data_IF_700641425427
#
_entry.id   IF_700641425427
#
_cell.length_a   1.000
_cell.length_b   1.000
_cell.length_c   1.000
_cell.angle_alpha   90.00
_cell.angle_beta   90.00
_cell.angle_gamma   90.00
#
_symmetry.space_group_name_H-M   'P 1'
#
loop_
_entity.id
_entity.type
_entity.pdbx_description
1 polymer ?
#
# COMPACT_ATOMS: atom_id res chain seq x y z
N UNK A 1 45.24 39.22 -6.06
CA UNK A 1 44.43 39.08 -5.48
C UNK A 1 42.96 38.67 -5.72
N UNK A 2 42.46 37.66 -6.34
CA UNK A 2 41.13 37.26 -6.17
C UNK A 2 40.83 35.31 -6.13
N UNK A 3 40.93 34.63 -5.48
CA UNK A 3 40.89 33.58 -5.37
C UNK A 3 39.11 33.17 -5.41
N UNK A 4 39.36 32.50 -6.60
CA UNK A 4 37.92 31.38 -7.19
C UNK A 4 37.65 30.80 -5.78
N UNK A 5 36.71 30.77 -4.62
CA UNK A 5 36.10 30.08 -3.49
C UNK A 5 35.26 28.93 -4.57
N UNK A 6 35.02 27.80 -5.14
CA UNK A 6 33.66 27.26 -5.47
C UNK A 6 32.95 26.83 -3.70
N UNK A 7 31.47 27.24 -4.56
CA UNK A 7 30.59 27.21 -3.55
C UNK A 7 30.30 25.33 -3.06
N UNK A 8 30.56 25.49 -1.81
CA UNK A 8 30.11 24.41 -1.27
C UNK A 8 28.55 23.64 -2.28
N UNK A 9 28.78 22.56 -2.91
CA UNK A 9 27.71 21.99 -2.98
C UNK A 9 27.09 21.42 -2.00
N UNK A 10 26.29 22.22 -1.66
CA UNK A 10 24.61 22.20 -1.16
C UNK A 10 24.37 20.51 -1.43
N UNK A 11 24.66 19.35 -0.95
CA UNK A 11 23.60 17.83 -0.97
C UNK A 11 22.32 18.17 -0.79
N UNK A 12 20.96 18.96 -1.76
CA UNK A 12 20.09 19.07 -1.16
C UNK A 12 19.46 17.32 -1.22
N UNK A 13 19.22 17.24 0.06
CA UNK A 13 18.56 15.52 0.22
C UNK A 13 17.40 15.89 -0.37
N UNK A 14 17.01 15.11 -1.35
CA UNK A 14 16.23 14.28 -2.31
C UNK A 14 14.62 14.79 -1.59
N UNK A 15 13.91 15.20 -2.15
CA UNK A 15 12.67 15.24 -1.96
C UNK A 15 12.01 14.40 -1.25
N UNK A 16 11.38 13.57 -0.09
CA UNK A 16 10.86 12.44 0.03
C UNK A 16 9.82 12.10 -1.41
N UNK A 17 9.10 13.13 -1.69
CA UNK A 17 7.88 12.30 -2.35
C UNK A 17 8.84 12.27 -4.14
N UNK A 18 10.08 12.78 -4.45
CA UNK A 18 10.77 12.33 -5.09
C UNK A 18 11.29 11.20 -5.34
N UNK A 19 12.22 10.83 -4.18
CA UNK A 19 12.60 9.60 -4.15
C UNK A 19 11.16 8.65 -3.87
N UNK A 20 10.13 8.65 -3.15
CA UNK A 20 9.53 7.26 -3.68
C UNK A 20 8.87 7.87 -4.71
N UNK A 21 8.55 8.93 -5.54
CA UNK A 21 7.86 8.53 -6.66
C UNK A 21 9.06 7.50 -7.50
N UNK A 22 10.12 8.04 -7.40
CA UNK A 22 10.84 7.26 -8.77
C UNK A 22 11.29 5.73 -8.26
N UNK A 23 10.63 5.74 -6.65
CA UNK A 23 10.74 4.21 -6.23
C UNK A 23 9.63 3.12 -6.48
N UNK A 24 8.31 4.12 -6.40
CA UNK A 24 7.38 2.83 -7.01
C UNK A 24 7.43 2.53 -8.66
N UNK A 25 7.79 4.22 -9.59
CA UNK A 25 7.53 3.84 -10.75
C UNK A 25 9.05 3.02 -11.69
N UNK A 26 10.52 3.15 -10.99
CA UNK A 26 11.33 2.09 -11.37
C UNK A 26 12.06 1.46 -10.63
N UNK A 27 11.50 0.73 -9.38
CA UNK A 27 11.94 0.10 -8.83
C UNK A 27 11.10 -1.17 -7.73
N UNK A 28 9.83 -1.82 -8.80
CA UNK A 28 9.33 -2.79 -8.32
C UNK A 28 9.58 -4.14 -7.34
N UNK A 29 10.86 -4.66 -7.93
CA UNK A 29 11.60 -5.26 -6.53
C UNK A 29 11.29 -4.85 -5.28
N UNK A 30 11.72 -3.34 -5.01
CA UNK A 30 11.26 -2.87 -3.88
C UNK A 30 9.97 -3.41 -3.10
N UNK A 31 8.80 -3.71 -3.53
CA UNK A 31 7.62 -3.78 -3.31
C UNK A 31 6.82 -4.72 -3.79
N UNK A 32 7.31 -5.29 -5.00
CA UNK A 32 6.19 -6.53 -5.23
C UNK A 32 6.42 -7.46 -4.35
N UNK A 33 5.10 -7.68 -3.90
CA UNK A 33 4.51 -9.01 -2.96
C UNK A 33 5.72 -10.17 -3.31
N UNK A 34 6.29 -10.89 -2.48
CA UNK A 34 6.99 -11.96 -2.54
C UNK A 34 6.33 -13.43 -3.16
N UNK A 35 5.07 -13.68 -2.73
CA UNK A 35 4.13 -14.76 -3.63
C UNK A 35 3.58 -14.17 -4.94
N UNK A 36 3.95 -13.14 -5.76
CA UNK A 36 4.22 -12.72 -7.42
C UNK A 36 5.76 -12.75 -7.86
N UNK A 37 6.40 -12.47 -7.10
CA UNK A 37 8.07 -12.75 -7.51
C UNK A 37 9.13 -12.86 -6.03
N UNK A 38 9.85 -13.89 -6.35
CA UNK A 38 10.69 -13.82 -5.68
C UNK A 38 12.21 -13.67 -6.29
N UNK A 39 13.09 -12.42 -5.13
CA UNK A 39 14.04 -11.93 -5.97
C UNK A 39 15.27 -13.10 -6.03
N UNK A 40 15.74 -13.25 -7.08
CA UNK A 40 16.85 -14.17 -6.73
C UNK A 40 18.23 -13.32 -6.21
N UNK A 41 18.55 -14.27 -4.90
CA UNK A 41 19.28 -13.53 -4.30
C UNK A 41 20.58 -13.59 -4.92
N UNK A 42 21.49 -14.00 -5.90
CA UNK A 42 22.68 -13.96 -6.59
C UNK A 42 22.54 -12.80 -7.14
N UNK A 43 21.56 -12.40 -7.60
CA UNK A 43 21.74 -10.77 -8.50
C UNK A 43 21.79 -9.50 -7.78
N UNK A 44 22.59 -9.33 -7.07
CA UNK A 44 22.90 -8.01 -5.82
C UNK A 44 23.30 -7.41 -6.16
N UNK A 45 23.94 -6.74 -7.42
CA UNK A 45 25.06 -5.92 -7.48
C UNK A 45 23.41 -4.39 -8.33
N UNK A 46 23.66 -3.35 -7.75
CA UNK A 46 22.16 -2.29 -8.52
C UNK A 46 22.66 -2.31 -10.10
N UNK A 47 23.07 -2.66 -10.66
CA UNK A 47 23.22 -3.18 -12.36
C UNK A 47 22.44 -3.84 -12.30
N UNK A 48 22.30 -5.18 -11.91
CA UNK A 48 21.35 -6.43 -11.98
C UNK A 48 20.22 -6.16 -11.53
N UNK A 49 20.34 -5.27 -10.24
CA UNK A 49 18.59 -4.92 -10.08
C UNK A 49 17.98 -4.15 -10.99
N UNK A 50 18.68 -3.32 -11.40
CA UNK A 50 18.14 -1.88 -12.65
C UNK A 50 18.06 -3.16 -13.99
N UNK A 51 18.53 -4.35 -14.08
CA UNK A 51 17.71 -5.32 -15.50
C UNK A 51 16.55 -5.76 -14.89
N UNK A 52 16.46 -6.69 -13.89
CA UNK A 52 15.53 -7.57 -13.15
C UNK A 52 14.03 -6.30 -12.96
N UNK A 53 14.23 -4.70 -12.59
CA UNK A 53 13.38 -4.16 -12.48
C UNK A 53 12.97 -3.47 -13.58
N UNK A 54 13.48 -3.60 -14.82
CA UNK A 54 13.22 -3.06 -16.32
C UNK A 54 12.69 -4.88 -16.79
N UNK A 55 13.08 -5.80 -16.60
CA UNK A 55 12.14 -6.79 -16.59
C UNK A 55 10.89 -7.19 -15.95
N UNK A 56 10.76 -6.54 -14.45
CA UNK A 56 9.37 -6.78 -14.09
C UNK A 56 8.17 -5.45 -15.28
N UNK A 57 8.89 -4.11 -15.28
CA UNK A 57 8.52 -3.29 -16.05
C UNK A 57 7.65 -3.79 -17.16
N UNK A 58 8.70 -4.23 -17.58
CA UNK A 58 8.16 -5.10 -19.53
C UNK A 58 7.10 -6.47 -19.17
N UNK A 59 7.29 -7.15 -18.09
CA UNK A 59 6.60 -7.80 -17.94
C UNK A 59 4.98 -7.95 -17.28
N UNK A 60 5.16 -6.92 -16.51
CA UNK A 60 3.56 -6.69 -16.28
C UNK A 60 2.98 -5.26 -17.01
N UNK A 61 3.69 -4.67 -17.72
CA UNK A 61 3.21 -3.89 -18.90
C UNK A 61 3.14 -2.71 -18.25
N UNK A 62 3.81 -1.93 -17.38
CA UNK A 62 3.51 -1.29 -16.59
C UNK A 62 4.15 0.41 -17.14
N UNK A 63 2.94 0.99 -16.96
CA UNK A 63 3.25 2.45 -17.94
C UNK A 63 4.70 3.21 -17.33
N UNK A 64 5.26 3.35 -17.84
CA UNK A 64 6.47 4.64 -17.49
C UNK A 64 6.58 6.03 -17.94
N UNK A 65 5.26 6.45 -18.21
CA UNK A 65 4.37 7.86 -18.89
C UNK A 65 3.61 8.67 -17.49
N UNK A 66 4.17 9.32 -16.10
CA UNK A 66 3.80 9.70 -15.61
C UNK A 66 5.29 10.87 -14.78
N UNK A 67 5.67 12.08 -15.63
CA UNK A 67 6.21 12.97 -15.30
C UNK A 67 5.84 13.26 -13.29
N UNK A 68 7.23 13.50 -12.82
CA UNK A 68 7.14 13.83 -11.37
C UNK A 68 6.43 15.14 -11.13
N UNK A 69 6.14 16.49 -12.02
CA UNK A 69 5.93 17.36 -11.88
C UNK A 69 4.34 17.31 -12.01
N UNK A 70 3.51 16.20 -12.43
CA UNK A 70 2.32 15.71 -13.02
C UNK A 70 1.75 15.31 -11.86
N UNK A 71 2.53 14.84 -10.70
CA UNK A 71 2.23 14.70 -9.32
C UNK A 71 1.17 15.50 -8.31
N UNK A 72 0.01 15.15 -8.40
CA UNK A 72 -1.23 16.12 -8.08
C UNK A 72 -1.55 15.92 -6.64
N UNK A 73 -2.21 16.55 -5.79
CA UNK A 73 -2.45 16.86 -4.29
C UNK A 73 -2.99 15.48 -3.80
N UNK A 74 -3.88 15.22 -4.90
CA UNK A 74 -4.33 13.20 -4.86
C UNK A 74 -3.48 12.45 -4.54
N UNK A 75 -2.72 12.28 -5.82
CA UNK A 75 -1.98 11.34 -5.99
C UNK A 75 -0.33 11.34 -4.29
N UNK A 76 -0.47 12.15 -4.08
CA UNK A 76 0.72 12.45 -3.00
C UNK A 76 0.56 11.83 -1.87
N UNK A 77 -0.46 11.26 -1.53
CA UNK A 77 -0.65 10.64 -0.03
C UNK A 77 -0.58 9.20 -0.24
N UNK A 78 -0.35 8.60 -1.56
CA UNK A 78 -0.67 7.25 -2.25
C UNK A 78 1.19 7.22 -2.70
N UNK A 79 2.05 7.94 -3.64
CA UNK A 79 3.53 7.96 -3.46
C UNK A 79 4.28 8.16 -2.42
N UNK A 80 3.84 8.73 -1.59
CA UNK A 80 4.53 9.41 0.01
C UNK A 80 4.72 7.94 1.03
N UNK A 81 3.88 7.06 0.90
CA UNK A 81 3.50 6.33 2.04
C UNK A 81 3.00 4.72 0.92
N UNK A 82 3.61 4.57 -0.36
CA UNK A 82 3.32 3.54 -1.16
C UNK A 82 3.79 2.26 -0.08
N UNK A 83 4.95 1.84 0.30
CA UNK A 83 5.01 0.53 0.70
C UNK A 83 4.26 0.94 2.00
N UNK A 84 3.37 1.42 3.03
CA UNK A 84 2.22 1.19 4.31
C UNK A 84 0.96 0.98 3.19
N UNK A 85 0.66 0.95 1.95
CA UNK A 85 -0.93 0.99 1.35
C UNK A 85 -1.50 -0.53 1.49
N UNK A 86 -0.40 -2.12 1.77
CA UNK A 86 -0.87 -3.24 2.44
C UNK A 86 -1.53 -3.00 3.65
N UNK A 87 -0.53 -2.06 4.93
CA UNK A 87 -0.93 -1.99 5.96
C UNK A 87 -2.77 -1.11 5.88
N UNK A 88 -2.62 -0.55 5.41
CA UNK A 88 -3.57 0.77 5.40
C UNK A 88 -4.84 -0.32 4.94
N UNK A 89 -4.71 -1.03 3.80
CA UNK A 89 -5.93 -2.03 3.05
C UNK A 89 -6.23 -2.51 4.23
N UNK A 90 -5.09 -3.38 5.17
CA UNK A 90 -5.61 -4.60 5.79
C UNK A 90 -6.17 -3.42 7.30
N UNK A 91 -5.97 -2.36 7.67
CA UNK A 91 -6.25 -1.35 9.03
C UNK A 91 -7.99 -1.66 8.47
N UNK A 92 -7.99 -0.93 7.08
CA UNK A 92 -9.55 -0.67 6.40
C UNK A 92 -10.42 -1.69 6.23
N UNK A 93 -9.76 -3.20 5.96
CA UNK A 93 -10.73 -4.61 6.64
C UNK A 93 -11.09 -4.64 7.70
N UNK A 94 -10.05 -4.30 8.55
CA UNK A 94 -10.47 -4.29 9.83
C UNK A 94 -11.49 -3.58 10.45
N UNK A 95 -12.29 -2.52 10.27
CA UNK A 95 -13.06 -1.54 10.60
C UNK A 95 -14.22 -2.11 9.57
N UNK A 96 -14.44 -2.49 8.92
CA UNK A 96 -15.42 -3.11 7.94
C UNK A 96 -15.73 -4.47 8.63
N UNK A 97 -14.73 -4.84 9.25
CA UNK A 97 -15.44 -6.23 9.74
C UNK A 97 -15.32 -6.41 11.29
N UNK A 98 -15.37 -4.94 11.91
CA UNK A 98 -15.39 -4.80 13.27
C UNK A 98 -16.27 -5.65 13.91
N UNK A 99 -17.53 -5.57 13.34
CA UNK A 99 -18.88 -5.98 14.13
C UNK A 99 -18.56 -7.98 14.40
N UNK A 100 -18.24 -7.81 13.13
CA UNK A 100 -17.41 -9.69 12.78
C UNK A 100 -16.69 -10.01 14.09
N UNK A 101 -15.81 -9.10 13.75
CA UNK A 101 -14.53 -9.17 14.76
C UNK A 101 -14.82 -9.30 16.05
N UNK A 102 -15.79 -8.11 16.42
CA UNK A 102 -16.08 -8.25 17.88
C UNK A 102 -17.17 -9.97 18.25
N UNK A 103 -17.50 -10.25 16.85
CA UNK A 103 -18.11 -11.84 18.00
C UNK A 103 -17.29 -12.90 18.30
N UNK A 104 -17.40 -13.55 19.01
CA UNK A 104 -16.71 -14.71 19.56
C UNK A 104 -15.04 -14.79 20.04
N UNK A 105 -14.66 -13.69 20.41
CA UNK A 105 -13.53 -12.76 20.72
C UNK A 105 -12.76 -12.78 19.24
N UNK A 106 -13.18 -12.67 18.35
CA UNK A 106 -12.05 -13.24 17.04
C UNK A 106 -11.58 -11.44 16.73
N UNK A 107 -11.50 -10.51 17.17
CA UNK A 107 -11.10 -9.06 17.78
C UNK A 107 -9.64 -9.48 18.30
N UNK A 108 -9.54 -10.43 19.48
CA UNK A 108 -8.38 -10.60 20.12
C UNK A 108 -7.04 -11.77 19.09
N UNK A 109 -7.25 -12.09 18.04
CA UNK A 109 -6.82 -13.07 17.04
C UNK A 109 -6.03 -11.94 16.34
N UNK A 110 -6.42 -10.78 16.47
CA UNK A 110 -5.42 -9.76 15.48
C UNK A 110 -4.22 -9.32 15.82
N UNK A 111 -3.14 -8.72 15.25
CA UNK A 111 -2.27 -8.36 15.82
C UNK A 111 -2.20 -7.01 16.88
N UNK A 112 -1.50 -6.84 17.56
CA UNK A 112 -1.64 -5.77 18.57
C UNK A 112 -2.04 -4.23 18.01
N UNK A 113 -1.55 -3.97 16.60
CA UNK A 113 -1.52 -2.41 16.02
C UNK A 113 -3.09 -2.58 15.72
N UNK A 114 -2.94 -3.68 15.05
CA UNK A 114 -4.64 -3.95 14.52
C UNK A 114 -5.62 -4.08 14.79
N UNK A 115 -5.93 -4.68 16.45
CA UNK A 115 -6.44 -5.02 17.18
C UNK A 115 -6.90 -3.42 17.83
N UNK A 116 -5.60 -2.33 18.44
CA UNK A 116 -5.99 -1.09 18.94
C UNK A 116 -6.37 -0.22 17.42
N UNK A 117 -6.21 -0.18 16.15
CA UNK A 117 -6.99 0.83 15.78
C UNK A 117 -7.99 0.25 15.44
N UNK A 118 -9.29 -1.53 15.31
CA UNK A 118 -10.28 -1.43 15.09
C UNK A 118 -10.86 -1.27 16.27
N UNK A 119 -10.48 -1.05 17.47
CA UNK A 119 -11.55 -0.43 18.50
C UNK A 119 -11.81 0.88 17.90
N UNK A 120 -10.86 1.92 17.64
CA UNK A 120 -11.64 3.18 17.44
C UNK A 120 -13.05 3.77 16.47
N UNK A 121 -13.78 4.42 16.90
CA UNK A 121 -14.67 4.32 16.30
C UNK A 121 -14.56 5.39 14.74
N UNK A 122 -14.00 4.94 13.87
CA UNK A 122 -13.70 5.28 12.50
C UNK A 122 -15.11 5.23 11.47
N UNK A 123 -15.41 3.63 11.52
CA UNK A 123 -17.16 3.41 11.24
C UNK A 123 -18.03 2.91 11.94
N UNK A 124 -19.70 3.09 12.20
CA UNK A 124 -20.56 2.46 12.58
C UNK A 124 -20.46 1.19 12.38
N UNK A 125 -20.92 0.11 13.48
CA UNK A 125 -20.53 -1.06 13.26
C UNK A 125 -21.76 -2.05 12.95
N UNK A 126 -21.80 -2.00 11.17
CA UNK A 126 -22.98 -2.95 10.39
C UNK A 126 -22.93 -4.62 10.70
N UNK A 127 -24.41 -4.09 11.38
CA UNK A 127 -24.34 -5.53 11.47
C UNK A 127 -24.19 -7.02 10.63
N UNK A 128 -23.16 -7.84 10.79
CA UNK A 128 -23.14 -8.80 9.72
C UNK A 128 -23.97 -10.13 10.40
N UNK A 129 -24.45 -10.55 9.28
CA UNK A 129 -25.11 -12.10 9.16
C UNK A 129 -24.45 -13.51 9.04
N UNK A 130 -23.00 -12.97 8.95
CA UNK A 130 -22.12 -13.82 8.91
C UNK A 130 -21.63 -14.57 9.69
N UNK A 131 -21.36 -15.69 10.21
CA UNK A 131 -21.13 -16.36 11.49
C UNK A 131 -19.81 -16.67 11.90
N UNK A 132 -19.20 -16.69 10.55
CA UNK A 132 -17.79 -17.16 10.86
C UNK A 132 -16.78 -15.83 10.75
N UNK A 133 -15.71 -15.76 11.63
CA UNK A 133 -15.27 -14.41 11.86
C UNK A 133 -14.28 -14.41 10.39
N UNK A 134 -14.01 -13.37 9.92
CA UNK A 134 -12.96 -12.92 8.36
C UNK A 134 -10.88 -13.96 9.07
N UNK A 135 -11.07 -14.14 8.18
CA UNK A 135 -9.63 -14.73 8.23
C UNK A 135 -8.23 -13.56 7.98
N UNK A 136 -7.47 -13.20 8.09
CA UNK A 136 -6.38 -12.34 7.77
C UNK A 136 -6.25 -11.69 6.02
N UNK A 137 -6.63 -13.26 5.55
CA UNK A 137 -7.03 -12.97 3.86
C UNK A 137 -7.75 -11.86 3.30
N UNK A 138 -8.74 -12.72 4.27
CA UNK A 138 -10.52 -11.81 4.01
C UNK A 138 -10.62 -10.12 4.60
N UNK A 139 -9.86 -10.34 5.51
CA UNK A 139 -9.59 -8.79 5.92
C UNK A 139 -8.83 -7.80 4.90
N UNK A 140 -7.26 -8.18 4.69
CA UNK A 140 -6.79 -7.82 3.67
C UNK A 140 -7.50 -7.79 2.37
N UNK A 141 -8.18 -8.55 1.78
CA UNK A 141 -8.66 -8.72 0.63
C UNK A 141 -10.41 -7.70 0.68
N UNK A 142 -10.54 -7.06 1.69
CA UNK A 142 -12.05 -6.32 2.05
C UNK A 142 -11.16 -5.04 1.58
N UNK A 143 -9.94 -4.43 2.23
CA UNK A 143 -9.24 -3.47 1.92
C UNK A 143 -8.90 -3.22 1.30
N UNK A 144 -8.10 -4.15 -0.14
CA UNK A 144 -7.75 -4.34 -1.63
C UNK A 144 -8.79 -3.89 -2.21
N UNK A 145 -9.52 -4.37 -1.96
CA UNK A 145 -10.75 -3.96 -2.95
C UNK A 145 -11.10 -2.39 -2.90
N UNK A 146 -11.07 -2.13 -1.54
CA UNK A 146 -11.57 -0.31 -1.57
C UNK A 146 -10.41 0.31 -1.73
N UNK A 147 -9.37 0.00 -1.50
CA UNK A 147 -8.18 0.70 -2.09
C UNK A 147 -7.91 1.12 -3.74
N UNK A 148 -8.40 -0.15 -4.14
CA UNK A 148 -8.91 -0.13 -5.77
C UNK A 148 -9.92 0.72 -6.33
N UNK A 149 -11.14 0.60 -5.57
CA UNK A 149 -11.97 1.39 -5.71
C UNK A 149 -11.55 2.99 -5.69
N UNK A 150 -10.91 3.33 -4.18
CA UNK A 150 -10.51 4.45 -3.96
C UNK A 150 -9.67 5.31 -5.06
N UNK A 151 -8.38 4.30 -5.62
CA UNK A 151 -7.64 4.25 -6.60
C UNK A 151 -7.98 5.06 -8.40
N UNK A 152 -9.33 4.41 -8.74
CA UNK A 152 -10.06 4.29 -9.84
C UNK A 152 -9.54 5.52 -10.46
N UNK A 153 -10.24 7.08 -9.69
CA UNK A 153 -9.49 8.20 -10.52
C UNK A 153 -8.49 8.26 -11.03
N UNK A 154 -7.45 7.73 -10.18
CA UNK A 154 -5.62 7.93 -10.13
C UNK A 154 -5.22 7.98 -11.48
N UNK A 155 -3.92 8.05 -11.54
CA UNK A 155 -2.84 7.94 -12.83
C UNK A 155 -3.07 6.41 -13.05
N UNK A 156 -2.84 5.95 -14.26
CA UNK A 156 -2.53 4.73 -15.09
C UNK A 156 -1.70 4.08 -14.62
N UNK A 157 -0.32 4.71 -14.07
CA UNK A 157 0.96 4.33 -13.11
C UNK A 157 0.99 3.29 -12.34
N UNK A 158 0.34 4.34 -11.10
CA UNK A 158 -0.28 4.05 -9.92
C UNK A 158 -0.74 3.25 -9.79
N UNK A 159 -2.37 3.45 -10.69
CA UNK A 159 -3.21 2.19 -10.61
C UNK A 159 -2.42 0.40 -10.62
N UNK A 160 -2.00 0.53 -11.85
CA UNK A 160 -1.26 -0.58 -12.44
C UNK A 160 -0.15 -1.30 -11.27
N UNK A 161 0.18 -0.41 -10.78
CA UNK A 161 1.15 -0.87 -9.80
C UNK A 161 1.05 -1.05 -8.45
N UNK A 162 -0.30 -0.78 -7.87
CA UNK A 162 -0.85 -0.57 -7.09
C UNK A 162 -1.79 -2.13 -5.96
N UNK A 163 -1.93 -3.18 -7.35
CA UNK A 163 -2.14 -4.94 -6.88
C UNK A 163 -0.84 -5.16 -6.93
N UNK A 164 0.47 -5.17 -7.37
CA UNK A 164 1.79 -5.48 -6.82
C UNK A 164 2.18 -5.82 -5.32
N UNK A 165 1.40 -4.94 -4.72
CA UNK A 165 2.13 -4.76 -3.02
C UNK A 165 1.36 -5.51 -2.55
N UNK A 166 -0.04 -6.44 -2.82
CA UNK A 166 -0.26 -7.24 -2.68
C UNK A 166 -0.30 -9.06 -2.84
N UNK A 167 -0.93 -10.11 -2.13
CA UNK A 167 -0.98 -11.23 -2.79
C UNK A 167 -1.57 -11.17 -4.18
N UNK A 168 -1.85 -12.50 -4.94
CA UNK A 168 -3.23 -12.54 -6.17
C UNK A 168 -4.12 -12.75 -4.61
N UNK A 169 -5.06 -11.26 -5.08
CA UNK A 169 -6.37 -11.62 -4.02
C UNK A 169 -7.65 -11.84 -4.94
N UNK A 170 -8.04 -12.72 -4.81
CA UNK A 170 -9.58 -12.36 -5.66
C UNK A 170 -10.54 -11.39 -5.57
N UNK A 171 -10.09 -10.93 -6.76
CA UNK A 171 -11.45 -9.54 -6.59
C UNK A 171 -12.70 -9.47 -7.17
N UNK A 172 -13.47 -9.79 -5.35
CA UNK A 172 -14.75 -10.05 -5.89
C UNK A 172 -15.73 -8.75 -5.37
N UNK A 173 -15.36 -7.84 -7.11
CA UNK A 173 -16.17 -6.50 -6.86
C UNK A 173 -17.84 -6.99 -6.72
N UNK A 174 -17.96 -7.37 -5.85
CA UNK A 174 -19.42 -6.85 -5.34
C UNK A 174 -19.78 -5.56 -5.37
N UNK A 175 -21.26 -5.21 -5.34
CA UNK A 175 -21.22 -3.91 -5.05
C UNK A 175 -21.40 -3.73 -4.20
N UNK A 176 -19.78 -3.20 -3.13
CA UNK A 176 -19.78 -2.71 -1.81
C UNK A 176 -20.08 -1.56 -1.32
N UNK A 177 -20.96 -1.15 -0.83
CA UNK A 177 -21.45 0.37 -0.41
C UNK A 177 -20.31 1.25 0.54
N UNK A 178 -19.64 2.13 -0.01
CA UNK A 178 -19.19 2.95 0.79
C UNK A 178 -17.82 2.50 0.72
N UNK A 179 -17.75 1.75 -0.66
CA UNK A 179 -15.98 1.57 -1.00
C UNK A 179 -15.06 2.70 -1.20
N UNK A 180 -15.67 3.96 -1.46
CA UNK A 180 -14.78 4.75 -2.00
C UNK A 180 -14.82 5.69 -0.51
N UNK A 181 -14.91 5.01 0.55
CA UNK A 181 -14.79 5.98 1.65
C UNK A 181 -13.39 6.56 2.03
N UNK A 182 -13.21 7.72 1.74
CA UNK A 182 -12.10 8.44 2.11
C UNK A 182 -11.70 8.69 3.09
N UNK A 183 -12.66 8.90 4.04
CA UNK A 183 -12.28 9.37 5.91
C UNK A 183 -11.75 7.73 6.63
N UNK A 184 -12.35 6.46 5.91
CA UNK A 184 -11.59 5.30 6.36
C UNK A 184 -10.21 5.52 6.10
N UNK A 185 -9.73 5.68 4.19
CA UNK A 185 -8.72 5.76 3.88
C UNK A 185 -7.30 6.56 4.79
N UNK A 186 -7.85 7.82 4.62
CA UNK A 186 -6.84 8.39 5.58
C UNK A 186 -7.04 8.14 6.98
N UNK A 187 -7.87 7.88 7.57
CA UNK A 187 -7.37 7.72 9.47
C UNK A 187 -6.59 6.23 9.45
N UNK A 188 -6.92 5.42 8.50
CA UNK A 188 -5.86 4.07 8.64
C UNK A 188 -4.26 4.56 7.90
N UNK A 189 -4.60 5.67 7.09
CA UNK A 189 -3.21 6.32 6.45
C UNK A 189 -2.20 6.68 7.67
N UNK A 190 -3.03 7.58 8.53
CA UNK A 190 -2.62 8.28 9.44
C UNK A 190 -2.09 7.66 10.47
N UNK A 191 -2.83 6.28 11.09
CA UNK A 191 -2.58 5.28 12.03
C UNK A 191 -1.33 4.54 11.47
N UNK A 192 -1.05 4.22 10.29
CA UNK A 192 -0.06 3.28 9.79
C UNK A 192 1.08 4.09 9.87
N UNK A 193 1.17 4.83 9.25
CA UNK A 193 2.36 6.41 9.38
C UNK A 193 2.82 5.97 10.87
N UNK A 194 2.02 6.44 12.27
CA UNK A 194 2.54 6.38 13.86
C UNK A 194 3.28 4.83 14.11
N UNK A 195 2.65 3.95 13.61
CA UNK A 195 2.50 2.27 14.01
C UNK A 195 2.75 1.64 12.38
N UNK A 196 3.91 1.64 12.04
CA UNK A 196 4.54 0.75 10.68
C UNK A 196 4.57 -0.51 10.95
N UNK A 197 3.69 -1.44 10.43
CA UNK A 197 3.94 -2.72 10.21
C UNK A 197 3.57 -3.23 9.17
N UNK A 198 4.03 -4.61 8.74
CA UNK A 198 3.43 -5.15 7.73
C UNK A 198 1.90 -6.24 8.02
N UNK A 199 0.97 -6.13 7.46
CA UNK A 199 0.02 -7.14 7.53
C UNK A 199 0.30 -8.75 7.69
N UNK A 200 -0.55 -9.30 8.20
CA UNK A 200 -0.04 -11.16 8.49
C UNK A 200 -0.03 -11.76 6.95
N UNK A 201 1.07 -12.06 6.78
CA UNK A 201 1.25 -12.74 5.80
C UNK A 201 0.43 -13.98 5.64
N UNK A 202 -0.17 -14.68 4.47
CA UNK A 202 -1.22 -16.07 4.93
C UNK A 202 -0.77 -17.13 4.30
N UNK A 203 0.77 -17.61 4.66
CA UNK A 203 1.93 -17.79 5.73
C UNK A 203 2.08 -18.01 6.73
N UNK A 204 0.78 -18.24 8.37
CA UNK A 204 1.11 -19.57 9.21
C UNK A 204 -0.18 -19.63 9.41
#
# INVERSE_FOLDING_TARGET
>A
MMAFYPTPDLHESPSPIAVSWRTMMFDPVSYIHPVRFIYPTPFSSPRQRAVINEMLIAGFRLDRHWPFDQIGIVERPWVLNWRLLPQVAYLMGCQVHKASLCRRAALLGLPRWAYAYARLPVLDAVPCAVEVPPSHSELLGEGFVRLMALSAPLREPLRQRLPLLFPPLDSCAADMPDARDVRLFVTALQYAKKHPHSPPDTRH
#
